data_IF_386451470861
#
_entry.id   IF_386451470861
#
_cell.length_a   1.000
_cell.length_b   1.000
_cell.length_c   1.000
_cell.angle_alpha   90.00
_cell.angle_beta   90.00
_cell.angle_gamma   90.00
#
_symmetry.space_group_name_H-M   'P 1'
#
loop_
_entity.id
_entity.type
_entity.pdbx_description
1 polymer ?
#
# COMPACT_ATOMS: atom_id res chain seq x y z
N UNK A 1 -14.02 -88.74 15.71
CA UNK A 1 -12.85 -89.16 16.75
C UNK A 1 -11.61 -89.27 15.96
N UNK A 2 -10.31 -89.07 15.91
CA UNK A 2 -10.00 -88.63 16.95
C UNK A 2 -8.96 -88.12 16.65
N UNK A 3 -8.33 -87.18 17.95
CA UNK A 3 -7.23 -85.94 17.95
C UNK A 3 -5.95 -86.27 17.68
N UNK A 4 -5.14 -85.18 17.29
CA UNK A 4 -3.78 -85.11 17.89
C UNK A 4 -2.22 -86.07 17.92
N UNK A 5 -1.64 -85.42 17.13
CA UNK A 5 -0.20 -85.16 17.56
C UNK A 5 0.82 -84.79 16.43
N UNK A 6 1.63 -83.44 16.34
CA UNK A 6 1.70 -82.39 16.73
C UNK A 6 2.73 -81.61 16.31
N UNK A 7 2.39 -79.95 15.93
CA UNK A 7 3.73 -78.93 16.06
C UNK A 7 4.85 -78.83 15.29
N UNK A 8 5.25 -78.50 14.01
CA UNK A 8 5.70 -77.08 14.30
C UNK A 8 5.80 -76.22 12.96
N UNK A 9 5.56 -74.80 13.09
CA UNK A 9 6.28 -73.68 12.46
C UNK A 9 5.46 -72.78 12.44
N UNK A 10 5.48 -71.66 12.07
CA UNK A 10 5.01 -70.10 12.68
C UNK A 10 4.28 -69.48 11.38
N UNK A 11 3.17 -68.83 11.69
CA UNK A 11 2.32 -67.94 10.32
C UNK A 11 3.18 -66.76 10.56
N UNK A 12 3.62 -66.62 9.32
CA UNK A 12 4.11 -65.58 8.86
C UNK A 12 3.18 -63.99 8.66
N UNK A 13 3.20 -63.62 9.75
CA UNK A 13 2.68 -62.35 10.00
C UNK A 13 2.14 -61.38 8.65
N UNK A 14 0.64 -61.71 7.83
CA UNK A 14 0.26 -60.19 7.72
C UNK A 14 0.78 -59.30 7.85
N UNK A 15 2.15 -58.25 7.77
CA UNK A 15 2.07 -57.01 7.98
C UNK A 15 1.16 -56.17 7.49
N UNK A 16 0.53 -55.94 8.28
CA UNK A 16 -0.08 -54.41 7.78
C UNK A 16 0.61 -53.71 7.46
N UNK A 17 0.78 -53.30 6.34
CA UNK A 17 1.85 -52.18 5.52
C UNK A 17 1.64 -50.57 6.47
N UNK A 18 2.27 -49.57 6.10
CA UNK A 18 2.25 -48.59 7.15
C UNK A 18 1.67 -47.81 6.64
N UNK A 19 0.60 -47.53 6.16
CA UNK A 19 -0.77 -46.44 5.91
C UNK A 19 -0.38 -45.39 6.52
N UNK A 20 -0.12 -45.76 7.49
CA UNK A 20 -0.05 -44.34 8.81
C UNK A 20 1.53 -43.28 9.09
N UNK A 21 2.45 -43.97 8.35
CA UNK A 21 3.37 -43.46 8.51
C UNK A 21 3.54 -42.39 7.29
N UNK A 22 2.65 -42.12 6.13
CA UNK A 22 3.34 -41.28 4.96
C UNK A 22 2.51 -40.08 5.39
N UNK A 23 1.05 -40.17 5.49
CA UNK A 23 0.50 -38.97 5.94
C UNK A 23 1.07 -37.85 7.02
N UNK A 24 2.33 -38.59 7.86
CA UNK A 24 2.80 -37.15 8.82
C UNK A 24 3.69 -36.68 7.79
N UNK A 25 4.31 -37.76 7.36
CA UNK A 25 5.96 -37.65 6.37
C UNK A 25 5.41 -36.44 5.02
N UNK A 26 4.41 -36.31 4.42
CA UNK A 26 3.68 -35.31 3.84
C UNK A 26 3.09 -33.79 4.22
N UNK A 27 2.55 -33.86 5.69
CA UNK A 27 1.94 -32.87 6.01
C UNK A 27 3.27 -31.66 6.17
N UNK A 28 4.86 -32.61 6.74
CA UNK A 28 5.45 -31.04 7.13
C UNK A 28 6.22 -29.96 6.44
N UNK A 29 6.34 -31.05 4.96
CA UNK A 29 6.27 -29.44 4.02
C UNK A 29 5.83 -29.00 3.57
N UNK A 30 4.30 -29.35 3.37
CA UNK A 30 3.16 -28.61 2.83
C UNK A 30 2.89 -27.34 4.07
N UNK A 31 2.95 -28.08 5.44
CA UNK A 31 2.47 -26.59 6.48
C UNK A 31 3.67 -25.94 6.39
N UNK A 32 4.74 -26.03 6.29
CA UNK A 32 5.60 -25.11 6.31
C UNK A 32 5.49 -24.25 5.33
N UNK A 33 4.59 -24.64 4.37
CA UNK A 33 4.56 -23.78 2.51
C UNK A 33 3.73 -22.79 3.02
N UNK A 34 2.27 -23.40 3.70
CA UNK A 34 1.45 -22.55 3.99
C UNK A 34 1.76 -21.90 5.55
N UNK A 35 2.17 -22.12 6.28
CA UNK A 35 2.82 -21.41 7.23
C UNK A 35 3.67 -20.01 6.15
N UNK A 36 4.76 -20.02 5.90
CA UNK A 36 5.16 -19.00 5.43
C UNK A 36 4.27 -18.83 4.38
N UNK A 37 3.05 -19.02 3.71
CA UNK A 37 2.24 -17.96 3.16
C UNK A 37 1.05 -17.25 3.94
N UNK A 38 0.91 -17.63 5.08
CA UNK A 38 -0.05 -17.00 5.77
C UNK A 38 0.81 -15.51 6.81
N UNK A 39 2.27 -16.03 6.77
CA UNK A 39 3.28 -14.84 6.91
C UNK A 39 3.39 -13.82 6.22
N UNK A 40 3.08 -13.95 4.97
CA UNK A 40 3.17 -13.20 3.86
C UNK A 40 1.95 -12.28 3.30
N UNK A 41 0.74 -13.33 3.60
CA UNK A 41 -0.32 -12.62 4.16
C UNK A 41 -0.33 -11.23 4.97
N UNK A 42 0.14 -11.34 6.41
CA UNK A 42 0.59 -10.20 7.20
C UNK A 42 0.83 -9.13 6.78
N UNK A 43 1.95 -9.35 6.00
CA UNK A 43 2.67 -8.57 5.62
C UNK A 43 2.42 -7.58 4.79
N UNK A 44 1.20 -8.35 3.71
CA UNK A 44 0.27 -7.62 2.35
C UNK A 44 -0.69 -7.06 3.12
N UNK A 45 -1.33 -7.41 4.15
CA UNK A 45 -2.14 -6.20 4.95
C UNK A 45 -1.43 -5.12 5.17
N UNK A 46 -0.38 -5.16 6.14
CA UNK A 46 0.35 -3.79 6.08
C UNK A 46 0.04 -2.71 4.96
N UNK A 47 1.35 -3.69 4.09
CA UNK A 47 1.26 -3.37 2.71
C UNK A 47 -0.08 -1.88 2.08
N UNK A 48 -1.51 -2.82 2.75
CA UNK A 48 -2.70 -2.03 2.22
C UNK A 48 -3.11 -1.36 3.06
N UNK A 49 -2.56 -1.17 4.15
CA UNK A 49 -2.31 -0.12 5.38
C UNK A 49 -2.20 0.95 4.68
N UNK A 50 -0.96 1.03 4.78
CA UNK A 50 0.19 2.11 4.20
C UNK A 50 -0.67 2.52 2.39
N UNK A 51 -0.92 1.43 1.67
CA UNK A 51 -1.30 1.89 0.27
C UNK A 51 -3.03 2.86 0.68
N UNK A 52 -3.61 2.81 2.02
CA UNK A 52 -5.16 3.17 2.31
C UNK A 52 -4.46 4.55 2.64
N UNK A 53 -3.38 4.65 3.59
CA UNK A 53 -3.27 6.61 3.95
C UNK A 53 -2.34 6.84 2.88
N UNK A 54 -1.98 6.17 1.82
CA UNK A 54 -1.03 7.11 0.82
C UNK A 54 -1.95 7.56 0.04
N UNK A 55 -3.88 6.56 -0.10
CA UNK A 55 -4.65 7.32 -1.11
C UNK A 55 -5.52 8.46 0.02
N UNK A 56 -5.71 8.69 1.83
CA UNK A 56 -5.73 9.82 2.00
C UNK A 56 -4.97 10.88 2.18
N UNK A 57 -3.19 10.72 1.44
CA UNK A 57 -2.26 11.85 1.37
C UNK A 57 -2.73 12.49 -0.36
N UNK A 58 -3.28 11.36 -0.93
CA UNK A 58 -3.50 12.34 -1.69
C UNK A 58 -5.17 13.42 -1.99
N UNK A 59 -5.88 12.76 -1.34
CA UNK A 59 -7.20 13.24 -0.69
C UNK A 59 -6.74 14.51 0.53
N UNK A 60 -6.21 14.77 0.56
CA UNK A 60 -5.19 15.74 1.32
C UNK A 60 -4.72 16.85 0.34
N UNK A 61 -3.53 16.28 -0.61
CA UNK A 61 -3.24 17.36 -1.72
C UNK A 61 -4.21 17.66 -2.12
N UNK A 62 -5.02 17.17 -2.85
CA UNK A 62 -6.45 17.38 -3.46
C UNK A 62 -7.30 18.92 -2.63
N UNK A 63 -7.49 18.55 -1.28
CA UNK A 63 -7.60 19.54 -0.84
C UNK A 63 -6.95 20.65 -0.72
N UNK A 64 -5.61 20.72 -0.99
CA UNK A 64 -4.93 22.05 -1.02
C UNK A 64 -5.43 22.29 -2.52
N UNK A 65 -5.28 21.71 -3.23
CA UNK A 65 -5.72 22.22 -4.71
C UNK A 65 -6.92 22.91 -4.83
N UNK A 66 -8.27 22.06 -4.24
CA UNK A 66 -9.61 22.94 -3.62
C UNK A 66 -9.33 24.58 -3.42
N UNK A 67 -8.60 24.61 -2.15
CA UNK A 67 -8.14 25.94 -2.09
C UNK A 67 -7.56 26.75 -2.77
N UNK A 68 -6.60 26.22 -3.90
CA UNK A 68 -6.11 27.22 -4.85
C UNK A 68 -7.07 27.66 -5.69
N UNK A 69 -8.28 26.61 -5.76
CA UNK A 69 -8.91 26.56 -6.80
C UNK A 69 -10.11 27.75 -6.67
N UNK A 70 -10.60 27.77 -5.09
CA UNK A 70 -11.33 28.51 -4.79
C UNK A 70 -11.08 30.38 -4.26
N UNK A 71 -9.65 30.36 -4.23
CA UNK A 71 -9.20 30.98 -4.23
C UNK A 71 -9.16 32.21 -5.41
N UNK A 72 -8.90 31.45 -6.52
CA UNK A 72 -8.05 31.84 -7.63
C UNK A 72 -10.25 31.95 -9.01
N UNK A 73 -11.24 31.37 -7.91
CA UNK A 73 -12.40 30.89 -8.45
C UNK A 73 -13.41 32.90 -8.42
N UNK A 74 -14.06 32.64 -10.06
CA UNK A 74 -15.11 34.10 -9.96
C UNK A 74 -15.11 35.17 -9.46
N UNK A 75 -14.16 36.02 -9.84
CA UNK A 75 -14.18 37.59 -9.54
C UNK A 75 -13.93 38.16 -10.53
N UNK A 76 -14.70 39.02 -11.06
CA UNK A 76 -14.18 40.20 -12.11
C UNK A 76 -13.31 40.53 -12.04
N UNK A 77 -11.90 40.75 -11.16
CA UNK A 77 -11.01 40.99 -11.12
C UNK A 77 -9.90 40.01 -9.99
N UNK A 78 -8.67 39.73 -10.47
CA UNK A 78 -8.38 38.53 -9.56
C UNK A 78 -7.07 39.64 -8.72
N UNK A 79 -7.80 39.87 -7.29
CA UNK A 79 -6.95 40.66 -6.50
C UNK A 79 -6.07 40.04 -5.65
N UNK A 80 -4.47 40.75 -5.61
CA UNK A 80 -3.67 40.35 -4.59
C UNK A 80 -3.62 39.45 -3.85
N UNK A 81 -4.56 39.92 -2.34
CA UNK A 81 -5.01 38.41 -1.50
C UNK A 81 -5.15 37.49 -2.12
N UNK A 82 -5.97 36.99 -2.79
CA UNK A 82 -6.31 35.71 -3.64
C UNK A 82 -5.29 34.99 -3.90
N UNK A 83 -3.92 35.97 -4.84
CA UNK A 83 -2.72 35.32 -5.75
C UNK A 83 -2.00 34.92 -4.24
N UNK A 84 -1.72 35.30 -2.86
CA UNK A 84 -1.31 35.15 -1.72
C UNK A 84 -1.93 33.96 -1.19
N UNK A 85 -3.03 33.73 -0.68
CA UNK A 85 -3.51 32.70 -0.63
C UNK A 85 -4.04 31.34 -1.19
N UNK A 86 -3.82 31.72 -2.14
CA UNK A 86 -3.16 30.39 -3.84
C UNK A 86 -2.21 30.04 -3.61
N UNK A 87 -1.15 31.06 -3.53
CA UNK A 87 0.45 30.68 -3.73
C UNK A 87 0.72 30.08 -2.19
N UNK A 88 0.08 30.35 -1.34
CA UNK A 88 0.63 29.94 0.37
C UNK A 88 -0.14 28.06 0.12
N UNK A 89 -1.38 27.79 -0.65
CA UNK A 89 -1.66 26.75 -0.71
C UNK A 89 -0.85 25.81 -1.75
N UNK A 90 -0.61 26.37 -2.62
CA UNK A 90 0.12 25.60 -3.37
C UNK A 90 1.97 25.25 -3.10
N UNK A 91 2.59 26.17 -1.90
CA UNK A 91 3.56 26.21 -1.20
C UNK A 91 3.44 25.15 -0.49
N UNK A 92 2.50 25.06 0.47
CA UNK A 92 2.21 23.59 1.12
C UNK A 92 2.04 22.76 0.93
N UNK A 93 1.34 22.75 -0.71
CA UNK A 93 1.20 21.11 -1.44
C UNK A 93 1.96 20.90 -1.87
N UNK A 94 3.31 21.42 -2.31
CA UNK A 94 4.47 21.16 -2.79
C UNK A 94 5.43 20.78 -1.67
N UNK A 95 5.53 21.40 -0.61
CA UNK A 95 6.01 20.81 0.28
C UNK A 95 5.65 19.30 0.95
N UNK A 96 3.88 19.32 0.93
CA UNK A 96 3.52 18.00 1.40
C UNK A 96 3.72 16.83 0.24
N UNK A 97 4.03 17.00 -0.96
CA UNK A 97 4.27 16.07 -1.96
C UNK A 97 5.77 15.42 -1.94
N UNK A 98 6.65 16.61 -1.62
CA UNK A 98 8.31 16.02 -1.68
C UNK A 98 8.47 15.65 0.49
N UNK A 99 7.97 15.19 1.28
CA UNK A 99 7.84 15.21 2.22
C UNK A 99 7.77 13.36 2.24
N UNK A 100 8.89 12.92 2.98
CA UNK A 100 9.28 11.25 2.81
C UNK A 100 8.93 10.81 3.91
N UNK A 101 8.35 11.25 4.74
CA UNK A 101 8.36 10.94 6.70
C UNK A 101 8.08 12.09 7.37
N UNK A 102 8.71 13.08 7.67
CA UNK A 102 8.39 14.00 8.17
C UNK A 102 7.52 14.82 9.11
N UNK A 103 6.36 14.05 9.37
CA UNK A 103 5.82 14.48 10.94
C UNK A 103 4.35 15.28 10.02
N UNK A 104 3.21 14.74 10.21
CA UNK A 104 2.08 14.17 9.98
C UNK A 104 1.74 14.91 11.79
N UNK A 105 2.67 15.76 12.19
CA UNK A 105 2.49 16.04 13.35
C UNK A 105 2.88 17.64 13.42
N UNK A 106 3.45 18.18 12.51
CA UNK A 106 3.62 19.73 12.70
C UNK A 106 2.88 21.03 11.85
N UNK A 107 2.16 20.50 11.20
CA UNK A 107 1.50 21.76 10.19
C UNK A 107 0.10 21.79 10.93
N UNK A 108 -0.65 20.94 11.69
CA UNK A 108 -2.49 21.07 12.42
C UNK A 108 -2.15 22.14 13.54
N UNK A 109 -1.32 22.92 13.85
CA UNK A 109 -1.22 23.98 14.73
C UNK A 109 -0.62 25.14 14.78
N UNK A 110 -1.17 26.29 13.64
CA UNK A 110 -1.15 27.48 13.79
C UNK A 110 -2.51 27.87 13.43
N UNK A 111 -3.41 27.44 14.14
CA UNK A 111 -4.55 28.47 14.21
C UNK A 111 -4.26 29.39 14.74
N UNK A 112 -4.03 30.79 14.47
CA UNK A 112 -4.01 32.19 15.00
C UNK A 112 -5.80 32.43 15.59
N UNK A 113 -5.74 32.12 16.63
CA UNK A 113 -6.98 32.66 17.08
C UNK A 113 -6.22 34.03 17.60
N UNK A 114 -7.69 34.48 17.84
CA UNK A 114 -7.23 36.11 18.37
C UNK A 114 -7.64 36.28 19.81
N UNK A 115 -6.52 35.81 20.52
CA UNK A 115 -6.61 36.61 21.80
C UNK A 115 -6.65 37.80 22.32
N UNK A 116 -7.93 38.59 22.98
CA UNK A 116 -7.89 39.91 23.65
C UNK A 116 -6.78 39.25 24.95
N UNK A 117 -6.30 39.75 24.85
CA UNK A 117 -5.81 39.93 26.67
C UNK A 117 -7.02 40.51 27.97
N UNK A 118 -7.25 40.07 28.55
CA UNK A 118 -6.88 39.95 29.88
C UNK A 118 -6.55 39.20 31.04
N UNK A 119 -6.08 40.14 32.18
CA UNK A 119 -5.18 39.94 33.36
C UNK A 119 -6.05 39.55 34.50
N UNK A 120 -6.60 38.62 34.84
CA UNK A 120 -7.03 38.28 36.43
C UNK A 120 -7.20 36.00 36.30
N UNK A 121 -6.25 35.52 36.88
CA UNK A 121 -6.87 34.53 38.45
C UNK A 121 -5.73 33.63 38.29
N UNK A 122 -4.97 33.51 39.47
CA UNK A 122 -4.43 32.41 39.93
C UNK A 122 -5.05 31.04 40.16
N UNK A 123 -4.97 30.41 39.33
CA UNK A 123 -4.47 28.93 40.67
C UNK A 123 -3.74 27.62 39.84
N UNK A 124 -3.07 27.68 40.41
CA UNK A 124 -1.74 26.30 40.33
C UNK A 124 -2.70 24.71 40.35
N UNK A 125 -2.90 24.21 40.06
CA UNK A 125 -2.93 22.91 40.43
C UNK A 125 -3.45 21.93 39.18
N UNK A 126 -2.43 21.23 38.89
CA UNK A 126 -2.47 19.88 38.06
C UNK A 126 -3.96 19.42 37.91
N UNK A 127 -4.04 19.43 36.43
CA UNK A 127 -4.43 18.52 35.58
C UNK A 127 -3.72 18.48 33.90
N UNK A 128 -3.30 16.84 34.32
CA UNK A 128 -2.81 16.44 33.75
C UNK A 128 -3.76 15.99 31.91
N UNK A 129 -4.02 17.44 31.69
CA UNK A 129 -5.30 17.31 30.19
C UNK A 129 -4.66 16.26 29.24
N UNK A 130 -5.66 15.09 29.37
CA UNK A 130 -5.12 13.61 28.54
C UNK A 130 -4.53 13.87 27.56
N UNK A 131 -3.74 13.13 26.93
CA UNK A 131 -3.41 12.58 25.34
C UNK A 131 -5.00 12.54 24.58
N UNK A 132 -5.15 13.14 24.04
CA UNK A 132 -6.46 13.44 22.94
C UNK A 132 -5.60 11.65 22.36
N UNK A 133 -6.28 10.51 22.28
CA UNK A 133 -6.38 9.48 21.57
C UNK A 133 -6.57 10.00 20.17
N UNK A 134 -6.15 10.66 19.11
CA UNK A 134 -5.90 10.94 17.87
C UNK A 134 -5.39 9.69 17.56
N UNK A 135 -6.72 8.39 16.75
CA UNK A 135 -6.33 7.58 16.48
C UNK A 135 -5.62 7.30 15.04
N UNK A 136 -4.67 8.33 15.02
CA UNK A 136 -3.56 8.50 13.90
C UNK A 136 -2.92 7.22 14.01
N UNK A 137 -3.17 6.57 12.61
CA UNK A 137 -2.70 4.94 12.17
C UNK A 137 -1.37 5.45 11.78
N UNK A 138 -0.75 6.00 12.35
CA UNK A 138 0.92 6.87 12.19
C UNK A 138 1.57 5.60 11.95
N UNK A 139 1.82 5.03 10.60
CA UNK A 139 2.81 3.73 10.62
C UNK A 139 3.80 4.65 11.22
N UNK A 140 4.84 3.20 11.76
CA UNK A 140 5.88 3.15 12.89
C UNK A 140 6.92 3.64 12.35
N UNK A 141 7.37 4.91 12.88
CA UNK A 141 8.98 5.47 12.46
C UNK A 141 9.92 4.28 11.67
N UNK A 142 9.69 3.38 12.11
CA UNK A 142 10.60 1.93 11.17
C UNK A 142 9.97 1.35 10.31
N UNK A 143 8.55 1.79 9.65
CA UNK A 143 8.10 1.20 8.03
C UNK A 143 8.48 1.86 6.79
N UNK A 144 8.91 1.30 5.80
CA UNK A 144 9.27 0.59 4.49
C UNK A 144 9.06 -0.11 3.63
N UNK A 145 7.90 0.37 2.73
CA UNK A 145 7.16 -0.27 1.50
C UNK A 145 8.36 -1.31 0.60
N UNK A 146 9.38 -0.89 0.74
CA UNK A 146 10.49 -2.01 0.41
C UNK A 146 10.87 -3.30 1.17
N UNK A 147 11.17 -2.79 2.44
CA UNK A 147 11.53 -4.11 3.47
C UNK A 147 10.17 -4.94 3.13
N UNK A 148 9.32 -4.74 2.87
CA UNK A 148 8.12 -5.46 3.72
C UNK A 148 7.74 -6.26 2.31
N UNK A 149 7.72 -5.56 0.83
CA UNK A 149 7.88 -6.23 -0.23
C UNK A 149 8.97 -7.21 -0.58
N UNK A 150 10.13 -6.98 0.17
CA UNK A 150 11.34 -7.48 0.29
C UNK A 150 11.04 -9.17 1.35
N UNK A 151 9.93 -8.71 2.48
CA UNK A 151 9.75 -9.87 3.53
C UNK A 151 8.89 -10.61 2.93
N UNK A 152 7.62 -9.96 1.87
CA UNK A 152 6.80 -10.75 1.48
C UNK A 152 7.72 -12.16 0.71
N UNK A 153 8.54 -11.31 -0.48
CA UNK A 153 9.38 -12.03 -1.37
C UNK A 153 10.36 -12.89 -0.63
N UNK A 154 10.55 -12.75 0.28
CA UNK A 154 12.05 -13.67 1.02
C UNK A 154 11.49 -14.96 0.93
N UNK A 155 12.57 -16.08 0.61
CA UNK A 155 12.06 -17.27 0.40
C UNK A 155 11.33 -17.74 -0.39
N UNK A 156 11.07 -16.87 -1.47
CA UNK A 156 9.60 -17.36 -2.37
C UNK A 156 10.78 -18.11 -3.55
N UNK A 157 10.70 -19.49 -3.25
CA UNK A 157 10.86 -19.80 -4.60
C UNK A 157 10.26 -20.74 -5.74
N UNK A 158 10.63 -21.23 -6.27
CA UNK A 158 9.93 -22.21 -7.65
C UNK A 158 9.77 -23.54 -6.88
N UNK A 159 8.88 -24.53 -6.46
CA UNK A 159 8.91 -25.41 -6.49
C UNK A 159 9.88 -26.73 -7.18
N UNK A 160 10.74 -27.24 -6.55
CA UNK A 160 11.85 -28.40 -7.11
C UNK A 160 10.80 -29.46 -7.31
N UNK A 161 11.09 -30.44 -8.44
CA UNK A 161 10.27 -31.62 -8.75
C UNK A 161 10.16 -32.68 -7.32
N UNK A 162 10.71 -32.58 -6.18
CA UNK A 162 10.81 -33.43 -5.28
C UNK A 162 9.10 -32.79 -4.78
N UNK A 163 9.76 -31.67 -4.35
CA UNK A 163 8.47 -30.80 -3.48
C UNK A 163 6.96 -30.53 -3.99
N UNK A 164 7.13 -30.72 -5.78
CA UNK A 164 5.88 -31.13 -6.34
C UNK A 164 5.07 -32.51 -6.11
N UNK A 165 5.87 -33.52 -6.16
CA UNK A 165 5.56 -35.18 -6.12
C UNK A 165 5.07 -34.67 -4.51
N UNK A 166 6.05 -34.21 -3.60
CA UNK A 166 5.57 -34.89 -2.12
C UNK A 166 4.72 -33.99 -1.57
N UNK A 167 3.76 -32.83 -2.27
CA UNK A 167 3.01 -32.20 -2.14
C UNK A 167 1.59 -32.54 -2.93
N UNK A 168 1.57 -33.01 -4.07
CA UNK A 168 0.62 -33.57 -4.88
C UNK A 168 0.25 -32.53 -5.71
N UNK A 169 1.77 -31.38 -6.21
CA UNK A 169 0.91 -30.50 -7.05
C UNK A 169 0.74 -29.34 -6.10
N UNK A 170 0.33 -29.53 -4.99
CA UNK A 170 -0.02 -27.84 -4.17
C UNK A 170 1.00 -26.97 -3.90
N UNK A 171 2.13 -27.33 -4.00
CA UNK A 171 3.20 -26.45 -3.73
C UNK A 171 2.99 -25.44 -5.34
N UNK A 172 2.90 -25.89 -6.45
CA UNK A 172 2.94 -24.57 -7.12
C UNK A 172 1.76 -23.51 -7.39
N UNK A 173 0.69 -23.99 -6.55
CA UNK A 173 -0.65 -23.41 -6.23
C UNK A 173 0.21 -22.42 -5.35
N UNK A 174 0.14 -22.59 -4.55
CA UNK A 174 0.84 -21.59 -3.11
C UNK A 174 1.91 -20.64 -3.81
N UNK A 175 2.92 -21.43 -4.47
CA UNK A 175 3.87 -20.64 -5.12
C UNK A 175 3.38 -19.52 -6.32
N UNK A 176 2.64 -19.63 -6.78
CA UNK A 176 1.70 -18.93 -7.49
C UNK A 176 0.86 -18.09 -6.96
N UNK A 177 0.43 -18.21 -5.88
CA UNK A 177 -0.50 -17.35 -5.36
C UNK A 177 0.89 -16.11 -4.66
N UNK A 178 1.35 -17.08 -4.22
CA UNK A 178 2.43 -15.84 -3.25
C UNK A 178 3.08 -14.87 -4.28
N UNK A 179 3.54 -15.31 -5.51
CA UNK A 179 4.15 -14.54 -6.73
C UNK A 179 2.94 -13.33 -6.78
N UNK A 180 1.74 -14.32 -7.57
CA UNK A 180 0.72 -13.03 -7.54
C UNK A 180 0.78 -12.00 -6.05
N UNK A 181 0.44 -12.40 -5.09
CA UNK A 181 0.37 -11.42 -3.96
C UNK A 181 1.42 -10.79 -4.20
N UNK A 182 2.55 -11.11 -4.16
CA UNK A 182 4.46 -10.16 -3.97
C UNK A 182 3.91 -8.65 -5.37
N UNK A 183 3.38 -9.39 -6.50
CA UNK A 183 3.24 -8.45 -7.61
C UNK A 183 2.04 -7.85 -7.54
N UNK A 184 1.22 -7.73 -6.82
CA UNK A 184 -0.06 -7.02 -6.48
C UNK A 184 0.24 -6.31 -5.82
N UNK A 185 1.02 -6.34 -4.35
CA UNK A 185 1.52 -5.64 -3.49
C UNK A 185 2.51 -4.71 -4.01
N UNK A 186 3.05 -4.88 -4.93
CA UNK A 186 4.13 -3.84 -5.55
C UNK A 186 3.86 -3.24 -6.35
N UNK A 187 2.70 -3.45 -7.23
CA UNK A 187 2.10 -2.88 -8.10
C UNK A 187 1.54 -1.48 -7.26
N UNK A 188 0.47 -1.56 -5.98
CA UNK A 188 0.16 -1.10 -5.46
C UNK A 188 0.84 0.02 -4.84
N UNK A 189 1.82 -0.77 -4.20
CA UNK A 189 3.16 0.51 -4.03
C UNK A 189 3.82 1.31 -5.19
N UNK A 190 3.76 1.12 -6.50
CA UNK A 190 4.31 1.66 -7.23
C UNK A 190 3.31 2.90 -7.40
N UNK A 191 2.11 2.44 -7.50
CA UNK A 191 1.11 3.40 -7.81
C UNK A 191 1.16 4.62 -7.03
N UNK A 192 1.11 4.31 -5.17
CA UNK A 192 0.54 5.04 -4.32
C UNK A 192 1.76 5.94 -3.79
N UNK A 193 1.74 7.41 -3.32
CA UNK A 193 2.53 7.88 -2.12
C UNK A 193 3.14 6.67 -1.00
N UNK A 194 4.43 6.28 -0.89
CA UNK A 194 4.31 5.22 0.13
C UNK A 194 5.85 5.53 0.57
N UNK A 195 6.18 5.33 1.95
CA UNK A 195 7.61 5.74 2.45
C UNK A 195 8.31 4.39 2.05
N UNK A 196 9.54 5.16 1.75
CA UNK A 196 10.73 4.14 0.90
C UNK A 196 10.25 2.86 0.12
N UNK A 197 9.44 3.49 -1.04
CA UNK A 197 8.59 2.63 -2.51
C UNK A 197 10.33 1.32 -2.55
N UNK A 198 11.03 2.13 -2.56
CA UNK A 198 12.08 0.88 -3.36
C UNK A 198 11.47 -0.06 -3.74
N UNK A 199 11.30 0.41 -5.64
CA UNK A 199 10.84 -0.39 -6.33
C UNK A 199 11.55 -1.64 -6.97
N UNK A 200 13.19 -1.71 -6.42
CA UNK A 200 13.94 -2.99 -6.91
C UNK A 200 13.71 -4.32 -6.79
N UNK A 201 12.49 -4.76 -6.68
CA UNK A 201 11.61 -5.76 -6.11
C UNK A 201 12.48 -7.19 -6.95
N UNK A 202 13.03 -7.95 -7.27
CA UNK A 202 13.46 -8.52 -8.08
C UNK A 202 12.72 -10.26 -8.24
N UNK A 203 11.98 -10.07 -8.76
CA UNK A 203 11.12 -10.92 -9.53
C UNK A 203 11.76 -12.29 -10.00
N UNK A 204 12.26 -13.59 -9.39
CA UNK A 204 12.57 -14.68 -10.41
C UNK A 204 11.81 -15.99 -10.17
N UNK A 205 10.60 -15.10 -11.52
CA UNK A 205 9.64 -16.25 -11.55
C UNK A 205 10.33 -17.22 -12.89
N UNK A 206 10.30 -18.58 -13.07
CA UNK A 206 10.67 -19.25 -13.66
C UNK A 206 9.68 -19.49 -15.18
N UNK A 207 10.42 -19.48 -16.66
CA UNK A 207 9.80 -19.08 -17.42
C UNK A 207 8.72 -20.31 -18.01
N UNK A 208 8.81 -21.42 -17.66
CA UNK A 208 7.76 -22.93 -17.69
C UNK A 208 6.46 -22.48 -17.16
N UNK A 209 6.20 -21.34 -16.53
CA UNK A 209 5.17 -20.90 -15.84
C UNK A 209 4.57 -20.02 -17.04
N UNK A 210 2.70 -20.10 -17.71
CA UNK A 210 2.14 -19.88 -19.10
C UNK A 210 2.12 -18.03 -18.53
N UNK A 211 1.74 -17.46 -17.22
CA UNK A 211 1.35 -16.53 -16.76
C UNK A 211 2.85 -15.71 -16.72
N UNK A 212 4.26 -16.23 -16.65
CA UNK A 212 5.33 -15.43 -16.25
C UNK A 212 5.90 -14.19 -17.20
N UNK A 213 5.64 -14.65 -18.46
CA UNK A 213 6.16 -13.60 -19.45
C UNK A 213 5.25 -12.38 -19.22
N UNK A 214 3.58 -12.69 -19.28
CA UNK A 214 2.74 -11.19 -19.16
C UNK A 214 3.33 -10.70 -17.62
N UNK A 215 3.23 -11.58 -16.85
CA UNK A 215 3.92 -10.82 -15.32
C UNK A 215 5.23 -9.77 -15.24
N UNK A 216 6.57 -10.47 -15.99
CA UNK A 216 7.39 -9.96 -16.35
C UNK A 216 7.54 -8.85 -16.54
N UNK A 217 6.84 -9.02 -18.08
CA UNK A 217 6.40 -8.01 -18.97
C UNK A 217 5.57 -6.54 -18.46
N UNK A 218 4.92 -6.90 -17.46
CA UNK A 218 3.89 -5.99 -16.85
C UNK A 218 5.04 -5.13 -16.13
N UNK A 219 5.68 -5.80 -15.43
CA UNK A 219 7.08 -5.25 -14.37
C UNK A 219 7.57 -4.42 -14.81
N UNK A 220 8.44 -5.42 -16.10
CA UNK A 220 9.50 -4.24 -16.49
C UNK A 220 8.83 -2.84 -17.24
N UNK A 221 7.39 -2.84 -17.70
CA UNK A 221 6.76 -1.43 -18.19
C UNK A 221 6.65 -0.46 -16.93
N UNK A 222 6.66 -0.91 -15.79
CA UNK A 222 6.16 -0.62 -14.52
C UNK A 222 7.71 0.55 -14.15
N UNK A 223 8.67 -0.76 -13.96
CA UNK A 223 9.69 0.26 -13.77
C UNK A 223 10.24 1.17 -14.95
N UNK A 224 10.18 0.77 -16.15
CA UNK A 224 10.57 1.90 -16.75
C UNK A 224 9.80 2.85 -17.02
N UNK A 225 8.72 3.10 -16.41
CA UNK A 225 7.17 4.07 -16.24
C UNK A 225 8.00 5.19 -15.05
N UNK A 226 8.61 4.45 -13.88
CA UNK A 226 9.23 4.55 -12.93
C UNK A 226 9.98 5.48 -13.25
N UNK A 227 11.42 5.04 -14.09
CA UNK A 227 12.63 5.67 -14.07
C UNK A 227 12.47 7.27 -15.08
N UNK A 228 11.40 7.06 -15.72
CA UNK A 228 11.05 8.17 -16.21
C UNK A 228 10.20 9.20 -15.33
N UNK A 229 10.38 9.42 -14.48
CA UNK A 229 9.80 10.30 -13.41
C UNK A 229 11.17 10.79 -12.59
N UNK A 230 11.07 12.05 -12.13
CA UNK A 230 12.41 12.55 -11.68
C UNK A 230 12.88 12.45 -10.16
N UNK A 231 13.66 12.00 -9.82
CA UNK A 231 14.35 11.10 -8.90
C UNK A 231 13.74 11.46 -7.47
N UNK A 232 13.07 13.03 -7.46
CA UNK A 232 12.32 13.61 -6.46
C UNK A 232 10.72 13.34 -6.47
N UNK A 233 10.47 12.70 -6.95
CA UNK A 233 8.99 12.27 -7.11
C UNK A 233 8.84 11.24 -6.29
N UNK A 234 8.49 10.72 -4.73
CA UNK A 234 8.26 10.25 -3.95
C UNK A 234 6.66 9.52 -4.11
N UNK A 235 6.23 10.53 -5.08
CA UNK A 235 4.61 10.86 -4.78
C UNK A 235 3.98 9.37 -5.68
N UNK A 236 4.43 8.15 -6.23
CA UNK A 236 3.57 7.32 -6.90
C UNK A 236 3.65 7.78 -8.23
N UNK A 237 3.53 6.24 -8.94
CA UNK A 237 2.99 6.34 -10.49
C UNK A 237 1.96 6.77 -10.68
N UNK A 238 0.67 7.08 -10.46
CA UNK A 238 -0.13 7.49 -11.34
C UNK A 238 -0.07 8.54 -12.07
N UNK A 239 -1.09 8.87 -12.99
CA UNK A 239 -0.86 10.06 -13.56
C UNK A 239 -1.58 11.01 -13.26
N UNK A 240 -2.42 11.34 -12.21
CA UNK A 240 -3.46 12.24 -12.14
C UNK A 240 -2.09 13.13 -10.86
N UNK A 241 -1.51 12.13 -10.02
CA UNK A 241 -0.26 12.53 -9.62
C UNK A 241 0.28 13.28 -10.24
N UNK A 242 0.78 12.77 -10.95
CA UNK A 242 2.31 13.62 -12.07
C UNK A 242 1.85 14.77 -12.85
N UNK A 243 0.41 14.74 -13.03
CA UNK A 243 -0.65 15.72 -13.68
C UNK A 243 -0.42 16.70 -12.42
N UNK A 244 -1.03 16.50 -11.24
CA UNK A 244 -1.04 17.20 -10.25
C UNK A 244 0.51 18.40 -9.88
N UNK A 245 1.70 17.43 -10.07
CA UNK A 245 2.90 18.02 -9.38
C UNK A 245 2.96 18.71 -10.60
N UNK A 246 3.24 18.87 -11.83
CA UNK A 246 3.41 19.88 -12.94
C UNK A 246 2.42 20.98 -12.89
N UNK A 247 1.48 20.82 -12.71
CA UNK A 247 0.44 21.44 -13.00
C UNK A 247 0.65 22.88 -11.82
N UNK A 248 0.97 22.18 -10.62
CA UNK A 248 1.33 22.48 -8.99
C UNK A 248 2.46 23.64 -9.60
N UNK A 249 3.46 22.98 -9.74
CA UNK A 249 5.14 23.98 -10.70
C UNK A 249 4.81 25.19 -11.50
N UNK A 250 3.86 24.50 -12.20
CA UNK A 250 3.21 25.97 -13.50
C UNK A 250 2.62 26.73 -12.69
N UNK A 251 2.17 26.56 -12.09
CA UNK A 251 0.77 27.52 -11.16
C UNK A 251 1.79 28.56 -10.41
N UNK A 252 2.36 27.82 -9.87
CA UNK A 252 3.54 28.79 -8.61
C UNK A 252 4.34 29.74 -9.30
N UNK A 253 4.82 29.07 -10.64
CA UNK A 253 5.87 29.83 -11.55
C UNK A 253 4.69 31.05 -11.77
N UNK A 254 3.97 30.85 -12.39
CA UNK A 254 3.03 32.34 -12.48
C UNK A 254 2.70 32.77 -11.37
N UNK A 255 2.65 32.69 -10.19
CA UNK A 255 2.12 33.31 -9.01
C UNK A 255 3.51 34.21 -8.67
N UNK A 256 4.90 33.49 -8.76
CA UNK A 256 5.78 34.40 -8.73
C UNK A 256 6.49 35.85 -9.42
N UNK A 257 5.78 35.61 -10.64
CA UNK A 257 5.42 36.57 -11.99
C UNK A 257 4.95 37.45 -11.74
N UNK A 258 3.68 37.08 -11.05
CA UNK A 258 2.45 38.00 -11.07
C UNK A 258 2.68 39.51 -10.43
N UNK A 259 2.96 40.22 -10.95
CA UNK A 259 2.33 41.68 -10.40
C UNK A 259 1.17 42.30 -11.03
N UNK A 260 0.59 43.11 -9.49
CA UNK A 260 -0.78 43.50 -9.52
C UNK A 260 -0.70 44.78 -9.80
N UNK A 261 -1.87 45.75 -10.55
CA UNK A 261 -2.72 44.68 -11.20
C UNK A 261 -2.53 44.06 -12.12
N UNK A 262 -2.69 42.81 -12.18
CA UNK A 262 -2.50 41.94 -13.66
C UNK A 262 -3.51 42.13 -14.90
N UNK A 263 -1.59 42.12 -15.55
CA UNK A 263 -2.87 42.08 -17.46
C UNK A 263 -3.79 41.02 -17.89
N UNK A 264 -4.63 41.30 -18.43
CA UNK A 264 -5.99 40.49 -19.03
C UNK A 264 -5.23 39.30 -19.54
N UNK A 265 -4.07 39.08 -20.50
CA UNK A 265 -3.45 38.07 -20.78
C UNK A 265 -2.63 37.49 -19.74
N UNK A 266 -2.08 37.61 -18.71
CA UNK A 266 -2.25 37.15 -17.32
C UNK A 266 -2.98 36.16 -16.71
N UNK A 267 -4.33 37.33 -16.68
CA UNK A 267 -5.49 36.60 -15.75
C UNK A 267 -5.44 35.77 -16.85
N UNK A 268 -5.93 35.54 -17.64
CA UNK A 268 -6.12 34.84 -18.73
C UNK A 268 -5.56 33.25 -18.79
N UNK A 269 -4.15 33.51 -18.83
CA UNK A 269 -3.08 32.43 -18.38
C UNK A 269 -3.52 31.46 -17.00
N UNK A 270 -3.98 32.39 -16.09
CA UNK A 270 -4.05 31.91 -14.66
C UNK A 270 -5.56 31.00 -15.12
N UNK A 271 -6.15 31.93 -15.41
CA UNK A 271 -7.67 31.27 -15.68
C UNK A 271 -7.91 29.57 -16.55
N UNK A 272 -6.74 29.83 -17.23
CA UNK A 272 -6.72 28.76 -18.02
C UNK A 272 -6.06 27.22 -17.43
N UNK A 273 -5.13 27.39 -16.27
CA UNK A 273 -4.24 26.87 -15.19
C UNK A 273 -5.49 26.60 -14.00
N UNK A 274 -5.89 27.05 -13.43
CA UNK A 274 -7.01 26.77 -12.86
C UNK A 274 -8.42 25.66 -13.21
N UNK A 275 -8.58 26.12 -14.73
CA UNK A 275 -9.38 24.28 -15.09
C UNK A 275 -8.53 23.55 -15.47
N UNK A 276 -7.36 23.72 -15.93
CA UNK A 276 -6.58 22.62 -15.66
C UNK A 276 -6.68 21.81 -14.39
N UNK A 277 -5.95 22.07 -13.30
CA UNK A 277 -6.24 21.75 -11.85
C UNK A 277 -7.69 21.30 -11.56
N UNK A 278 -8.75 22.27 -12.05
CA UNK A 278 -9.99 21.47 -11.98
C UNK A 278 -10.75 20.02 -12.23
N UNK A 279 -9.82 19.62 -13.51
CA UNK A 279 -9.77 18.63 -14.49
C UNK A 279 -9.37 17.63 -13.66
N UNK A 280 -7.78 17.82 -13.07
CA UNK A 280 -7.38 16.75 -12.40
C UNK A 280 -7.67 16.40 -10.86
N UNK A 281 -8.11 17.94 -10.30
CA UNK A 281 -9.43 17.77 -9.07
C UNK A 281 -10.61 16.57 -9.08
N UNK A 282 -11.52 16.52 -10.64
CA UNK A 282 -12.04 15.60 -10.25
C UNK A 282 -11.85 14.62 -10.91
N UNK A 283 -10.57 14.20 -11.77
CA UNK A 283 -10.28 12.58 -12.14
C UNK A 283 -9.81 11.95 -10.95
N UNK A 284 -8.85 13.03 -10.03
CA UNK A 284 -8.80 12.23 -8.60
C UNK A 284 -10.14 11.68 -7.59
N UNK A 285 -10.79 12.59 -8.15
CA UNK A 285 -12.31 12.90 -7.06
C UNK A 285 -12.77 11.11 -7.53
N UNK A 286 -13.29 11.32 -8.64
CA UNK A 286 -13.64 10.00 -9.41
C UNK A 286 -13.31 8.79 -9.18
N UNK A 287 -11.49 8.82 -8.96
CA UNK A 287 -10.52 7.42 -9.35
C UNK A 287 -9.87 6.68 -7.40
N UNK A 288 -10.34 7.80 -6.86
CA UNK A 288 -9.59 7.50 -5.56
C UNK A 288 -10.59 6.52 -4.52
N UNK A 289 -12.20 6.63 -4.90
CA UNK A 289 -13.23 5.77 -4.30
C UNK A 289 -13.26 4.63 -4.46
N UNK A 290 -13.34 4.49 -5.99
CA UNK A 290 -12.91 3.06 -5.99
C UNK A 290 -12.01 2.14 -6.12
N UNK A 291 -11.00 3.12 -6.25
CA UNK A 291 -9.82 2.50 -5.80
C UNK A 291 -9.22 2.00 -4.33
N UNK A 292 -9.80 3.02 -3.14
CA UNK A 292 -10.26 2.55 -1.80
C UNK A 292 -10.92 1.42 -1.73
N UNK A 293 -11.75 1.49 -2.25
CA UNK A 293 -12.54 0.27 -2.27
C UNK A 293 -12.06 -0.85 -2.98
N UNK A 294 -11.15 -1.10 -3.70
CA UNK A 294 -10.82 -2.23 -4.52
C UNK A 294 -9.27 -2.87 -3.35
N UNK A 295 -8.76 -1.70 -2.59
CA UNK A 295 -7.66 -2.40 -1.51
C UNK A 295 -8.66 -2.76 -0.84
N UNK A 296 -9.87 -2.27 -0.24
CA UNK A 296 -10.56 -2.61 1.19
C UNK A 296 -11.05 -4.26 0.73
N UNK A 297 -11.70 -4.41 -0.40
CA UNK A 297 -11.71 -5.98 -0.83
C UNK A 297 -10.59 -6.73 -0.70
N UNK A 298 -9.77 -6.07 -1.59
CA UNK A 298 -8.03 -7.25 -1.50
C UNK A 298 -7.90 -7.44 0.38
N UNK A 299 -7.71 -6.63 1.35
CA UNK A 299 -7.32 -6.77 2.65
C UNK A 299 -8.39 -7.59 3.00
N UNK A 300 -9.64 -7.29 2.77
CA UNK A 300 -10.62 -8.18 3.24
C UNK A 300 -10.71 -9.97 3.14
N UNK A 301 -10.20 -10.45 1.91
CA UNK A 301 -9.89 -10.83 1.21
C UNK A 301 -9.02 -11.82 1.33
N UNK A 302 -7.94 -11.24 1.92
CA UNK A 302 -6.79 -11.31 2.52
C UNK A 302 -6.70 -12.16 4.15
N UNK A 303 -7.55 -11.01 4.61
CA UNK A 303 -8.03 -11.63 6.03
C UNK A 303 -8.91 -13.04 5.95
N UNK A 304 -9.89 -12.75 5.35
CA UNK A 304 -10.89 -14.19 5.32
C UNK A 304 -10.37 -15.22 5.11
N UNK A 305 -9.59 -15.39 3.43
CA UNK A 305 -8.46 -16.80 3.09
C UNK A 305 -7.79 -17.14 4.21
N UNK A 306 -6.61 -16.42 5.34
CA UNK A 306 -6.04 -16.79 6.31
C UNK A 306 -6.97 -17.22 7.27
N UNK A 307 -7.93 -17.01 7.83
CA UNK A 307 -8.82 -17.15 8.92
C UNK A 307 -9.31 -18.41 8.65
N UNK A 308 -10.09 -18.66 7.07
CA UNK A 308 -10.36 -20.19 6.91
C UNK A 308 -9.55 -21.10 7.13
N UNK A 309 -8.69 -20.64 6.04
CA UNK A 309 -7.02 -21.40 5.71
C UNK A 309 -6.68 -22.12 7.72
N UNK A 310 -6.25 -21.17 8.32
CA UNK A 310 -6.04 -21.78 9.71
C UNK A 310 -6.58 -22.61 10.49
N UNK A 311 -7.92 -22.02 10.40
CA UNK A 311 -9.22 -23.10 11.11
C UNK A 311 -8.94 -24.55 10.42
N UNK A 312 -8.94 -24.59 9.11
CA UNK A 312 -9.03 -25.77 8.40
C UNK A 312 -7.85 -26.78 8.61
N UNK A 313 -6.72 -25.78 8.88
CA UNK A 313 -5.64 -26.81 9.72
C UNK A 313 -5.29 -27.08 11.03
N UNK A 314 -6.47 -26.09 11.64
CA UNK A 314 -6.90 -26.58 13.43
C UNK A 314 -7.18 -27.55 13.43
N UNK A 315 -8.30 -27.86 12.60
CA UNK A 315 -9.51 -28.72 12.40
C UNK A 315 -8.83 -30.14 12.17
N UNK A 316 -7.64 -30.03 11.29
CA UNK A 316 -7.05 -31.44 10.90
C UNK A 316 -6.16 -31.87 12.11
N UNK A 317 -5.60 -30.89 13.14
CA UNK A 317 -4.92 -31.41 13.90
C UNK A 317 -5.35 -32.18 15.35
N UNK A 318 -6.67 -31.83 15.27
CA UNK A 318 -7.74 -32.22 16.50
C UNK A 318 -8.57 -33.29 16.16
N UNK A 319 -8.35 -34.11 15.05
CA UNK A 319 -8.87 -35.58 14.41
C UNK A 319 -8.18 -36.36 14.17
N UNK A 320 -7.01 -36.41 14.68
CA UNK A 320 -5.89 -37.23 14.94
C UNK A 320 -5.68 -38.00 15.98
#
# INVERSE_FOLDING_TARGET
MPWETLTSLPPSTWSSRPFKRRSLAYRQPLDRLLHDFFERNVKALDVCNAVRDGIEQIREWKKLLDIVLCALENQRFLGEGQFRRAKKALVDLSVSMVDDGESTTGLAHRHRSFGRQNPSSRDQHHRTLGHFRSLSWSVSRSWSASKQLQAIGNNLAAPKANDIVATSGIAVAVYTMSSILLVVMWSLVAAIPCQDRGLHVHFSIPRNFQWAGPIMSLHDRVLEESRKRDRRSACGLLREIDRMDKSTRLMNELADTAHFPLTEDKEGEVRQRAQELRSICEGMKDGLDPLERQVREVFHRIVHGRTEGLHSLGRSSHND
#
